data_IF_799572984417
#
_entry.id   IF_799572984417
#
_cell.length_a   1.000
_cell.length_b   1.000
_cell.length_c   1.000
_cell.angle_alpha   90.00
_cell.angle_beta   90.00
_cell.angle_gamma   90.00
#
_symmetry.space_group_name_H-M   'P 1'
#
loop_
_entity.id
_entity.type
_entity.pdbx_description
1 polymer ?
#
# COMPACT_ATOMS: atom_id res chain seq x y z
N UNK A 1 -61.77 6.78 30.81
CA UNK A 1 -60.85 7.57 31.22
C UNK A 1 -59.82 8.16 30.45
N UNK A 2 -60.00 9.64 30.18
CA UNK A 2 -58.85 10.22 29.35
C UNK A 2 -57.50 10.67 30.43
N UNK A 3 -56.71 10.73 29.79
CA UNK A 3 -55.39 11.91 29.67
C UNK A 3 -54.68 11.55 29.18
N UNK A 4 -54.42 12.30 26.99
CA UNK A 4 -54.82 13.69 26.61
C UNK A 4 -53.70 14.51 27.53
N UNK A 5 -52.50 15.10 26.89
CA UNK A 5 -52.37 16.73 26.84
C UNK A 5 -50.73 16.39 26.17
N UNK A 6 -50.24 17.27 25.53
CA UNK A 6 -50.23 17.98 24.33
C UNK A 6 -49.37 17.80 23.23
N UNK A 7 -49.70 18.65 21.80
CA UNK A 7 -48.67 18.36 20.82
C UNK A 7 -47.83 19.99 20.69
N UNK A 8 -46.72 20.16 20.61
CA UNK A 8 -47.02 21.61 20.27
C UNK A 8 -46.13 21.52 18.71
N UNK A 9 -47.37 22.80 18.57
CA UNK A 9 -46.81 23.15 16.82
C UNK A 9 -46.45 24.74 16.68
N UNK A 10 -46.03 24.86 15.94
CA UNK A 10 -45.60 26.65 15.38
C UNK A 10 -44.51 27.49 15.79
N UNK A 11 -43.78 27.97 14.73
CA UNK A 11 -43.90 28.21 13.31
C UNK A 11 -42.57 29.31 12.85
N UNK A 12 -42.94 29.28 11.85
CA UNK A 12 -42.13 30.28 10.61
C UNK A 12 -40.33 30.31 10.98
N UNK A 13 -39.38 30.87 10.06
CA UNK A 13 -40.18 31.77 9.41
C UNK A 13 -38.46 31.06 7.64
N UNK A 14 -38.45 31.22 6.83
CA UNK A 14 -38.34 31.30 5.42
C UNK A 14 -37.93 32.56 4.71
N UNK A 15 -36.29 32.15 4.27
CA UNK A 15 -35.56 32.28 3.37
C UNK A 15 -34.56 33.16 3.49
N UNK A 16 -34.26 33.77 2.81
CA UNK A 16 -33.37 32.95 1.15
C UNK A 16 -31.84 32.77 1.07
N UNK A 17 -31.46 32.55 0.26
CA UNK A 17 -30.23 31.87 -0.70
C UNK A 17 -30.05 33.13 -1.55
N UNK A 18 -29.08 33.78 -1.45
CA UNK A 18 -28.15 34.93 -2.15
C UNK A 18 -26.64 34.95 -2.44
N UNK A 19 -26.65 34.47 -4.28
CA UNK A 19 -25.31 34.53 -4.59
C UNK A 19 -25.28 36.13 -4.36
N UNK A 20 -23.71 36.30 -4.75
CA UNK A 20 -22.82 37.66 -5.21
C UNK A 20 -22.47 37.07 -6.56
N UNK A 21 -23.09 37.18 -8.07
CA UNK A 21 -21.97 37.44 -9.17
C UNK A 21 -21.46 38.56 -9.07
N UNK A 22 -20.08 38.94 -9.17
CA UNK A 22 -19.90 40.55 -9.29
C UNK A 22 -18.17 40.29 -9.74
N UNK A 23 -18.55 40.76 -11.55
CA UNK A 23 -16.76 40.56 -12.43
C UNK A 23 -15.88 41.49 -11.81
N UNK A 24 -14.82 41.10 -11.36
CA UNK A 24 -14.22 42.52 -11.36
C UNK A 24 -12.48 41.83 -12.05
N UNK A 25 -11.99 42.16 -13.37
CA UNK A 25 -10.36 42.49 -13.45
C UNK A 25 -9.69 43.47 -12.90
N UNK A 26 -8.50 42.62 -12.25
CA UNK A 26 -7.25 43.83 -12.45
C UNK A 26 -6.02 43.08 -12.69
N UNK A 27 -5.32 43.50 -13.48
CA UNK A 27 -4.13 42.62 -14.31
C UNK A 27 -2.95 42.99 -13.52
N UNK A 28 -1.41 42.62 -13.46
CA UNK A 28 -0.69 42.36 -12.99
C UNK A 28 -0.04 42.48 -11.69
N UNK A 29 0.78 41.04 -11.26
CA UNK A 29 2.20 41.18 -11.54
C UNK A 29 2.57 40.01 -11.11
N UNK A 30 2.84 38.92 -12.50
CA UNK A 30 3.94 37.86 -11.99
C UNK A 30 5.36 38.34 -12.15
N UNK A 31 5.91 38.36 -10.63
CA UNK A 31 6.76 37.71 -10.28
C UNK A 31 7.02 36.28 -9.77
N UNK A 32 7.43 35.80 -11.08
CA UNK A 32 7.98 34.22 -11.27
C UNK A 32 9.23 33.90 -10.62
N UNK A 33 9.08 33.47 -9.24
CA UNK A 33 9.54 32.82 -7.90
C UNK A 33 9.92 31.32 -8.77
N UNK A 34 11.64 31.65 -8.75
CA UNK A 34 11.98 30.10 -9.45
C UNK A 34 10.71 28.92 -8.15
N UNK A 35 10.30 28.14 -8.48
CA UNK A 35 9.90 26.84 -7.39
C UNK A 35 10.33 25.85 -8.41
N UNK A 36 11.05 25.76 -6.63
CA UNK A 36 11.96 24.59 -6.53
C UNK A 36 11.34 23.01 -7.19
N UNK A 37 11.82 22.96 -8.44
CA UNK A 37 11.83 21.39 -8.88
C UNK A 37 13.03 20.03 -8.40
N UNK A 38 13.19 20.75 -7.44
CA UNK A 38 14.50 19.98 -6.69
C UNK A 38 14.18 18.55 -5.91
N UNK A 39 12.75 18.21 -5.61
CA UNK A 39 12.85 16.99 -4.63
C UNK A 39 12.17 15.89 -5.50
N UNK A 40 11.99 15.87 -6.79
CA UNK A 40 11.24 15.46 -7.52
C UNK A 40 12.79 14.51 -8.28
N UNK A 41 13.35 15.37 -8.91
CA UNK A 41 14.52 15.19 -9.89
C UNK A 41 15.37 14.02 -8.76
N UNK A 42 15.61 14.38 -7.40
CA UNK A 42 16.76 13.67 -6.46
C UNK A 42 15.80 12.58 -6.11
N UNK A 43 14.61 12.00 -6.58
CA UNK A 43 13.58 10.98 -6.13
C UNK A 43 13.68 10.13 -7.11
N UNK A 44 13.99 11.11 -8.41
CA UNK A 44 13.74 10.01 -9.66
C UNK A 44 14.89 9.16 -9.92
N UNK A 45 16.40 10.02 -9.50
CA UNK A 45 17.63 9.24 -9.37
C UNK A 45 17.94 8.32 -8.80
N UNK A 46 17.31 8.20 -7.59
CA UNK A 46 17.75 7.39 -6.69
C UNK A 46 16.69 5.95 -7.23
N UNK A 47 15.82 6.08 -7.68
CA UNK A 47 14.79 5.23 -8.01
C UNK A 47 15.31 4.71 -9.27
N UNK A 48 16.29 5.30 -10.62
CA UNK A 48 16.64 4.72 -11.15
C UNK A 48 18.21 3.74 -10.99
N UNK A 49 19.18 4.07 -9.84
CA UNK A 49 20.10 3.69 -9.13
C UNK A 49 19.53 2.08 -8.14
N UNK A 50 18.39 2.43 -7.73
CA UNK A 50 17.91 1.38 -6.90
C UNK A 50 17.50 0.33 -7.71
N UNK A 51 17.20 0.50 -9.23
CA UNK A 51 16.48 -0.74 -9.96
C UNK A 51 17.76 -0.98 -10.85
N UNK A 52 19.39 -0.57 -11.18
CA UNK A 52 20.25 -1.03 -11.66
C UNK A 52 20.49 -2.02 -10.38
N UNK A 53 20.88 -1.48 -9.10
CA UNK A 53 21.08 -2.37 -7.70
C UNK A 53 20.16 -3.20 -7.89
N UNK A 54 19.28 -3.39 -7.79
CA UNK A 54 17.84 -4.94 -7.65
C UNK A 54 18.00 -5.79 -9.32
N UNK A 55 18.39 -4.88 -10.41
CA UNK A 55 18.80 -6.01 -11.38
C UNK A 55 20.11 -6.67 -11.68
N UNK A 56 21.52 -6.23 -11.43
CA UNK A 56 22.35 -6.98 -10.92
C UNK A 56 22.38 -7.52 -9.71
N UNK A 57 21.24 -7.58 -8.75
CA UNK A 57 21.13 -8.75 -7.70
C UNK A 57 20.53 -9.85 -8.31
N UNK A 58 19.76 -9.60 -9.01
CA UNK A 58 18.98 -10.60 -10.07
C UNK A 58 19.28 -11.34 -10.78
N UNK A 59 20.56 -11.05 -11.48
CA UNK A 59 21.38 -11.51 -12.47
C UNK A 59 22.23 -12.48 -11.99
N UNK A 60 22.70 -12.00 -10.26
CA UNK A 60 23.41 -12.91 -9.83
C UNK A 60 22.95 -14.09 -8.67
N UNK A 61 21.02 -14.10 -8.63
CA UNK A 61 20.66 -14.95 -8.49
C UNK A 61 20.58 -16.43 -8.31
N UNK A 62 21.46 -17.31 -7.40
CA UNK A 62 21.19 -17.81 -7.42
C UNK A 62 20.63 -18.75 -6.43
N UNK A 63 19.28 -19.62 -6.17
CA UNK A 63 19.13 -20.09 -4.73
C UNK A 63 19.84 -20.98 -4.43
N UNK A 64 20.47 -20.84 -3.06
CA UNK A 64 21.00 -21.93 -2.42
C UNK A 64 20.15 -23.14 -2.20
N UNK A 65 20.61 -24.34 -2.35
CA UNK A 65 20.21 -25.72 -2.20
C UNK A 65 19.00 -26.25 -0.97
N UNK A 66 19.60 -25.93 0.08
CA UNK A 66 19.17 -26.05 1.67
C UNK A 66 18.31 -24.68 1.94
N UNK A 67 17.31 -25.24 2.20
CA UNK A 67 15.65 -24.20 3.02
C UNK A 67 16.32 -23.09 3.69
N UNK A 68 17.33 -23.46 4.69
CA UNK A 68 17.73 -22.51 6.00
C UNK A 68 18.58 -21.51 5.04
N UNK A 69 19.42 -22.14 4.13
CA UNK A 69 20.58 -21.34 3.42
C UNK A 69 19.88 -20.30 2.71
N UNK A 70 18.44 -20.52 1.82
CA UNK A 70 18.16 -19.87 1.15
C UNK A 70 16.92 -18.68 2.09
N UNK A 71 16.67 -18.97 3.45
CA UNK A 71 16.19 -18.18 3.96
C UNK A 71 17.09 -17.11 4.42
N UNK A 72 18.39 -17.59 5.22
CA UNK A 72 19.31 -16.44 5.20
C UNK A 72 19.84 -15.54 4.30
N UNK A 73 19.62 -16.20 2.79
CA UNK A 73 19.86 -15.54 1.63
C UNK A 73 19.25 -14.43 1.00
N UNK A 74 17.58 -15.02 1.65
CA UNK A 74 16.65 -13.83 1.79
C UNK A 74 16.87 -12.83 2.49
N UNK A 75 17.25 -12.42 3.58
CA UNK A 75 17.76 -11.94 4.88
C UNK A 75 18.31 -10.82 3.83
N UNK A 76 19.76 -11.57 3.62
CA UNK A 76 20.92 -10.65 2.96
C UNK A 76 20.75 -10.09 2.42
N UNK A 77 19.85 -10.33 1.11
CA UNK A 77 19.60 -9.70 -0.33
C UNK A 77 18.26 -8.99 0.23
N UNK A 78 17.66 -9.04 1.75
CA UNK A 78 16.54 -8.22 1.96
C UNK A 78 17.32 -6.89 2.32
N UNK A 79 18.34 -7.11 3.06
CA UNK A 79 19.32 -5.79 3.97
C UNK A 79 20.15 -5.11 2.60
N UNK A 80 20.45 -5.92 1.72
CA UNK A 80 21.47 -5.02 0.73
C UNK A 80 20.36 -4.12 -0.29
N UNK A 81 18.68 -4.33 -0.73
CA UNK A 81 17.40 -4.18 -1.17
C UNK A 81 17.47 -2.73 -0.43
N UNK A 82 17.35 -3.10 1.55
CA UNK A 82 16.93 -1.93 1.99
C UNK A 82 18.11 -0.86 2.19
N UNK A 83 18.82 -0.84 2.12
CA UNK A 83 19.93 0.16 2.26
C UNK A 83 19.44 1.37 1.18
N UNK A 84 19.19 1.05 -0.10
CA UNK A 84 19.24 1.40 -1.17
C UNK A 84 17.90 1.70 -1.63
N UNK A 85 16.99 0.80 -0.93
CA UNK A 85 15.70 1.75 -1.16
C UNK A 85 14.94 2.92 -0.86
N UNK A 86 14.24 4.01 -2.10
CA UNK A 86 14.38 5.63 -2.14
C UNK A 86 12.66 5.43 -1.05
N UNK A 87 12.26 4.50 -1.48
CA UNK A 87 10.54 4.22 -1.23
C UNK A 87 10.09 2.56 -0.50
N UNK A 88 9.33 2.89 0.34
CA UNK A 88 8.50 1.00 0.39
C UNK A 88 8.13 0.42 -0.61
N UNK A 89 7.37 1.42 -1.83
CA UNK A 89 6.80 0.73 -3.10
C UNK A 89 7.95 -0.13 -3.91
N UNK A 90 9.25 0.61 -3.76
CA UNK A 90 10.23 0.15 -4.89
C UNK A 90 10.76 -1.31 -4.50
N UNK A 91 11.20 -1.39 -3.01
CA UNK A 91 11.67 -2.67 -2.33
C UNK A 91 10.47 -3.81 -2.35
N UNK A 92 8.80 -3.39 -1.96
CA UNK A 92 8.15 -4.07 -1.85
C UNK A 92 8.11 -5.06 -3.61
N UNK A 93 8.16 -4.43 -4.12
CA UNK A 93 7.85 -4.75 -5.83
C UNK A 93 9.44 -5.30 -6.04
N UNK A 94 10.21 -5.04 -5.81
CA UNK A 94 11.30 -5.76 -6.10
C UNK A 94 11.54 -7.55 -5.42
N UNK A 95 11.19 -7.54 -4.20
CA UNK A 95 11.77 -8.28 -3.15
C UNK A 95 10.08 -9.03 -2.73
N UNK A 96 9.06 -8.71 -2.31
CA UNK A 96 7.94 -9.62 -1.96
C UNK A 96 6.80 -9.48 -3.04
N UNK A 97 6.73 -8.16 -4.36
CA UNK A 97 5.64 -8.40 -5.00
C UNK A 97 5.38 -9.57 -5.97
N UNK A 98 4.26 -9.93 -6.45
CA UNK A 98 4.64 -11.17 -7.74
C UNK A 98 5.52 -11.51 -8.26
N UNK A 99 6.58 -10.79 -8.57
CA UNK A 99 7.82 -10.83 -9.70
C UNK A 99 9.34 -11.29 -8.73
N UNK A 100 8.73 -10.92 -7.28
CA UNK A 100 10.05 -10.61 -6.53
C UNK A 100 11.09 -11.33 -6.00
N UNK A 101 11.95 -11.01 -5.74
CA UNK A 101 13.46 -12.20 -5.22
C UNK A 101 12.62 -13.12 -4.80
N UNK A 102 11.92 -13.42 -3.48
CA UNK A 102 10.97 -14.51 -2.59
C UNK A 102 10.16 -15.31 -3.53
N UNK A 103 9.72 -15.30 -4.38
CA UNK A 103 9.03 -15.93 -5.62
C UNK A 103 10.66 -17.18 -6.62
N UNK A 104 11.46 -16.38 -6.33
CA UNK A 104 12.50 -16.77 -7.36
C UNK A 104 13.74 -17.89 -6.13
N UNK A 105 13.41 -17.63 -4.71
CA UNK A 105 14.30 -18.36 -4.10
C UNK A 105 13.23 -19.80 -3.90
N UNK A 106 12.04 -18.92 -3.20
CA UNK A 106 10.82 -19.95 -3.06
C UNK A 106 9.87 -20.48 -4.18
N UNK A 107 10.50 -21.24 -5.21
CA UNK A 107 9.16 -21.33 -6.06
C UNK A 107 8.30 -22.43 -5.76
N UNK A 108 8.04 -23.06 -4.51
CA UNK A 108 6.56 -23.84 -4.30
C UNK A 108 6.20 -23.21 -3.20
N UNK A 109 4.90 -23.42 -2.99
CA UNK A 109 4.02 -23.18 -2.31
C UNK A 109 3.97 -23.65 -0.01
N UNK A 110 4.54 -25.09 -0.63
CA UNK A 110 4.87 -25.52 0.50
C UNK A 110 6.38 -24.89 1.10
N UNK A 111 7.38 -24.12 0.27
CA UNK A 111 8.85 -23.07 0.46
C UNK A 111 8.57 -22.32 1.31
N UNK A 112 7.07 -22.11 0.48
CA UNK A 112 7.40 -20.51 0.65
C UNK A 112 6.01 -20.22 1.99
N UNK A 113 5.50 -20.91 1.87
CA UNK A 113 4.55 -21.28 3.45
C UNK A 113 5.23 -21.29 4.74
N UNK A 114 6.33 -22.19 4.11
CA UNK A 114 7.57 -22.50 5.17
C UNK A 114 8.30 -21.20 5.65
N UNK A 115 8.80 -20.38 4.73
CA UNK A 115 9.42 -18.88 4.60
C UNK A 115 8.56 -17.83 5.64
N UNK A 116 7.55 -18.11 4.99
CA UNK A 116 6.83 -17.06 5.79
C UNK A 116 6.61 -17.30 7.32
N UNK A 117 6.84 -18.46 7.25
CA UNK A 117 6.82 -18.08 9.67
C UNK A 117 8.35 -18.04 9.78
N UNK A 118 9.53 -17.89 8.81
CA UNK A 118 10.73 -17.75 9.33
C UNK A 118 11.01 -16.52 10.40
N UNK A 119 11.99 -16.49 11.57
CA UNK A 119 12.49 -14.97 11.92
C UNK A 119 13.37 -14.49 10.62
N UNK A 120 13.61 -14.84 9.77
CA UNK A 120 13.85 -14.02 8.14
C UNK A 120 12.81 -12.85 7.85
N UNK A 121 11.89 -14.15 7.25
CA UNK A 121 10.79 -13.18 6.96
C UNK A 121 10.13 -12.19 7.75
N UNK A 122 9.91 -12.60 9.03
CA UNK A 122 9.66 -11.38 10.27
C UNK A 122 10.85 -10.03 10.37
N UNK A 123 11.35 -10.20 10.12
CA UNK A 123 12.54 -9.32 9.72
C UNK A 123 12.94 -8.27 8.53
N UNK A 124 12.41 -9.29 7.74
CA UNK A 124 11.72 -8.03 6.30
C UNK A 124 10.82 -7.71 6.41
N UNK A 125 9.79 -7.99 7.36
CA UNK A 125 8.65 -7.20 7.70
C UNK A 125 8.67 -6.23 8.03
N UNK A 126 9.61 -6.13 9.28
CA UNK A 126 10.32 -4.84 10.37
C UNK A 126 11.23 -4.48 9.37
N UNK A 127 11.90 -4.36 8.31
CA UNK A 127 12.44 -3.28 7.17
C UNK A 127 11.46 -2.81 6.37
N UNK A 128 10.44 -3.72 5.87
CA UNK A 128 9.16 -2.91 5.56
C UNK A 128 8.24 -1.94 5.67
N UNK A 129 8.49 -2.09 7.53
CA UNK A 129 7.32 -1.18 8.18
C UNK A 129 8.50 0.16 8.29
N UNK A 130 9.56 -0.18 8.35
CA UNK A 130 10.51 0.90 8.89
C UNK A 130 10.83 1.68 7.50
N UNK A 131 10.91 1.45 6.14
CA UNK A 131 10.45 2.27 4.80
C UNK A 131 9.08 2.81 4.70
N UNK A 132 8.04 2.74 5.18
CA UNK A 132 7.01 2.75 4.93
C UNK A 132 6.82 3.92 6.35
N UNK A 133 7.52 4.04 7.22
CA UNK A 133 7.36 5.49 8.10
C UNK A 133 8.34 6.41 7.46
N UNK A 134 8.71 6.64 6.53
CA UNK A 134 9.52 7.42 5.86
C UNK A 134 8.04 7.87 5.24
N UNK A 135 8.98 10.07 4.72
CA UNK A 135 7.67 10.23 4.39
C UNK A 135 7.65 10.00 2.60
N UNK A 136 6.84 9.49 2.32
CA UNK A 136 6.91 9.38 0.48
C UNK A 136 6.63 10.30 0.30
N UNK A 137 7.40 10.75 -1.59
CA UNK A 137 6.56 11.83 -2.47
C UNK A 137 4.66 11.54 -2.85
N UNK A 138 4.16 12.10 -2.80
CA UNK A 138 2.46 12.09 -2.56
C UNK A 138 2.40 11.63 -4.42
N UNK A 139 3.31 11.09 -5.25
CA UNK A 139 3.07 9.94 -5.84
C UNK A 139 4.34 9.82 -6.53
N UNK A 140 4.63 8.49 -7.02
CA UNK A 140 5.92 7.65 -7.35
C UNK A 140 5.06 7.47 -8.90
N UNK A 141 5.73 8.20 -10.05
CA UNK A 141 5.82 8.21 -11.60
C UNK A 141 5.09 6.93 -11.69
N UNK A 142 6.40 6.30 -11.34
CA UNK A 142 6.66 4.36 -12.16
C UNK A 142 5.97 3.73 -11.07
N UNK A 143 4.70 3.88 -10.22
CA UNK A 143 3.74 3.48 -9.59
C UNK A 143 2.95 3.84 -9.00
N UNK A 144 1.83 4.47 -9.74
CA UNK A 144 0.41 4.81 -10.20
C UNK A 144 -0.67 4.32 -9.00
N UNK A 145 -1.02 5.24 -8.46
CA UNK A 145 -1.65 4.71 -7.29
C UNK A 145 -3.23 4.10 -7.97
N UNK A 146 -4.01 2.96 -7.34
CA UNK A 146 -4.69 2.24 -7.88
C UNK A 146 -6.34 2.13 -6.82
N UNK A 147 -7.21 2.42 -6.75
CA UNK A 147 -8.22 2.06 -5.90
C UNK A 147 -8.88 0.91 -5.94
N UNK A 148 -9.01 -0.01 -4.81
CA UNK A 148 -10.07 -1.06 -4.40
C UNK A 148 -10.94 -0.64 -3.86
N UNK A 149 -12.11 -1.25 -3.91
CA UNK A 149 -13.31 -1.35 -3.52
C UNK A 149 -13.67 -2.82 -3.17
N UNK A 150 -13.74 -3.02 -2.11
CA UNK A 150 -13.96 -4.46 -1.14
C UNK A 150 -15.29 -4.68 -0.47
N UNK A 151 -16.51 -5.33 -0.81
CA UNK A 151 -17.62 -5.74 0.33
C UNK A 151 -17.09 -6.25 1.46
N UNK A 152 -17.28 -5.91 2.71
CA UNK A 152 -17.18 -6.71 3.61
C UNK A 152 -18.43 -6.45 4.48
N UNK A 153 -18.65 -8.04 5.20
CA UNK A 153 -19.49 -8.17 6.56
C UNK A 153 -19.70 -6.85 7.43
N UNK A 154 -21.01 -6.18 7.92
CA UNK A 154 -20.80 -5.44 8.20
C UNK A 154 -19.96 -5.42 9.91
N UNK A 155 -20.04 -6.77 10.57
CA UNK A 155 -19.53 -7.28 11.71
C UNK A 155 -17.63 -7.05 11.25
N UNK A 156 -17.28 -7.86 10.50
CA UNK A 156 -16.06 -7.53 9.72
C UNK A 156 -15.50 -6.18 9.89
N UNK A 157 -16.22 -4.96 9.53
CA UNK A 157 -15.85 -3.76 9.04
C UNK A 157 -15.69 -3.09 10.26
N UNK A 158 -17.02 -3.03 11.13
CA UNK A 158 -16.62 -2.72 12.48
C UNK A 158 -15.79 -3.05 13.52
N UNK A 159 -15.34 -4.60 13.38
CA UNK A 159 -14.20 -4.90 13.65
C UNK A 159 -12.40 -4.03 13.30
N UNK A 160 -12.63 -3.74 12.34
CA UNK A 160 -11.73 -3.40 11.41
C UNK A 160 -11.09 -1.94 12.16
N UNK A 161 -12.75 -1.23 11.97
CA UNK A 161 -12.70 0.54 12.77
C UNK A 161 -12.40 0.13 14.72
N UNK A 162 -12.96 -0.48 15.33
CA UNK A 162 -12.29 -0.76 16.99
C UNK A 162 -11.06 -0.96 16.25
N UNK A 163 -10.53 -1.78 15.46
CA UNK A 163 -8.68 -1.86 16.19
C UNK A 163 -7.82 -0.64 15.20
N UNK A 164 -8.63 -0.19 14.47
CA UNK A 164 -7.84 1.03 14.11
C UNK A 164 -8.12 2.28 15.18
N UNK A 165 -8.51 2.15 15.54
CA UNK A 165 -9.38 3.10 16.58
C UNK A 165 -8.28 3.00 17.83
N UNK A 166 -8.20 1.63 18.21
CA UNK A 166 -7.11 1.17 19.99
C UNK A 166 -5.54 1.43 18.93
N UNK A 167 -5.09 1.04 17.77
CA UNK A 167 -3.90 1.60 17.53
C UNK A 167 -3.92 2.81 17.00
N UNK A 168 -4.80 4.26 16.97
CA UNK A 168 -4.38 5.21 16.35
C UNK A 168 -3.86 5.71 15.05
N UNK A 169 -4.72 4.80 13.98
CA UNK A 169 -4.39 4.70 12.47
C UNK A 169 -5.49 4.84 12.24
N UNK A 170 -5.62 5.62 10.84
CA UNK A 170 -6.71 5.14 9.73
C UNK A 170 -7.01 3.78 9.24
N UNK A 171 -7.79 3.17 9.02
CA UNK A 171 -8.50 2.09 8.44
C UNK A 171 -7.83 1.56 7.44
N UNK A 172 -7.58 2.80 6.64
CA UNK A 172 -6.31 2.78 5.23
C UNK A 172 -5.34 2.09 5.44
N UNK A 173 -4.55 2.80 6.76
CA UNK A 173 -3.31 2.32 6.98
C UNK A 173 -3.11 0.81 7.28
N UNK A 174 -3.99 0.59 8.00
CA UNK A 174 -4.30 -1.03 8.68
C UNK A 174 -4.68 -1.82 7.26
N UNK A 175 -5.54 -1.42 6.56
CA UNK A 175 -5.62 -2.12 5.52
C UNK A 175 -4.74 -2.25 4.66
N UNK A 176 -3.39 -1.17 4.45
CA UNK A 176 -2.46 -1.65 3.69
C UNK A 176 -1.63 -2.53 4.63
N UNK A 177 -1.15 -2.03 5.59
CA UNK A 177 -0.03 -3.15 6.72
C UNK A 177 -0.50 -4.51 6.49
N UNK A 178 -1.88 -4.73 6.64
CA UNK A 178 -2.13 -6.34 6.24
C UNK A 178 -2.04 -6.34 4.50
N UNK A 179 -2.48 -5.89 3.65
CA UNK A 179 -1.86 -6.56 2.24
C UNK A 179 -1.02 -6.69 2.16
N UNK A 180 0.49 -5.81 2.86
CA UNK A 180 1.59 -6.27 2.73
C UNK A 180 2.07 -7.46 2.87
N UNK A 181 1.34 -8.22 4.35
CA UNK A 181 1.80 -9.45 4.24
C UNK A 181 1.55 -10.18 3.57
N UNK A 182 2.47 -11.45 3.10
CA UNK A 182 2.47 -12.25 2.02
C UNK A 182 1.26 -13.66 2.97
N UNK A 183 0.69 -13.96 2.39
CA UNK A 183 -0.46 -14.97 2.31
C UNK A 183 0.07 -16.28 2.37
N UNK A 184 0.33 -17.41 3.36
CA UNK A 184 0.57 -18.59 2.81
C UNK A 184 -0.42 -19.28 2.05
N UNK A 185 -0.38 -19.53 1.22
CA UNK A 185 -1.12 -20.20 0.19
C UNK A 185 -1.94 -21.56 0.98
N UNK A 186 -1.64 -22.11 1.78
CA UNK A 186 -2.50 -23.35 2.39
C UNK A 186 -3.67 -22.12 2.90
N UNK A 187 -3.39 -20.84 3.54
CA UNK A 187 -4.78 -20.49 4.32
C UNK A 187 -6.08 -19.55 3.18
N UNK A 188 -6.21 -19.95 2.32
CA UNK A 188 -7.04 -19.42 1.23
C UNK A 188 -7.41 -20.57 0.35
N UNK A 189 -9.02 -20.57 0.83
CA UNK A 189 -9.43 -21.95 1.30
C UNK A 189 -9.75 -22.07 -0.61
N UNK A 190 -9.87 -23.61 -0.80
CA UNK A 190 -10.10 -23.78 -2.45
C UNK A 190 -11.60 -23.36 -2.89
N UNK A 191 -11.64 -22.86 -3.70
CA UNK A 191 -13.19 -22.43 -4.38
C UNK A 191 -13.13 -23.45 -5.35
N UNK A 192 -14.30 -23.95 -5.14
CA UNK A 192 -15.13 -25.09 -5.89
C UNK A 192 -15.65 -24.50 -6.91
N UNK A 193 -15.71 -23.14 -7.10
CA UNK A 193 -17.07 -22.18 -7.84
C UNK A 193 -15.87 -21.50 -8.52
N UNK A 194 -16.30 -21.15 -9.73
CA UNK A 194 -15.08 -20.66 -10.36
C UNK A 194 -15.01 -18.90 -10.29
N UNK A 195 -13.55 -18.08 -10.15
CA UNK A 195 -13.20 -16.93 -9.50
C UNK A 195 -14.43 -16.08 -9.70
N UNK A 196 -15.20 -15.43 -8.80
CA UNK A 196 -15.94 -14.15 -9.17
C UNK A 196 -15.10 -12.95 -8.96
N UNK A 197 -15.54 -12.11 -10.20
CA UNK A 197 -15.48 -10.58 -10.48
C UNK A 197 -14.40 -10.58 -11.80
N UNK A 198 -13.84 -9.55 -11.87
CA UNK A 198 -13.03 -9.15 -12.88
C UNK A 198 -11.04 -10.34 -13.22
N UNK A 199 -11.40 -11.06 -13.29
CA UNK A 199 -9.94 -11.50 -14.05
C UNK A 199 -9.21 -10.40 -13.93
N UNK A 200 -7.65 -10.78 -13.17
CA UNK A 200 -6.22 -9.93 -13.53
C UNK A 200 -6.70 -9.65 -14.84
N UNK A 201 -5.95 -8.39 -15.53
CA UNK A 201 -5.55 -8.22 -16.52
C UNK A 201 -3.91 -8.81 -16.91
N UNK A 202 -3.93 -10.11 -17.43
CA UNK A 202 -2.62 -10.12 -18.12
C UNK A 202 -1.93 -8.68 -18.99
N UNK A 203 -1.27 -8.33 -17.89
CA UNK A 203 -0.12 -7.88 -18.61
C UNK A 203 0.33 -8.45 -20.16
N UNK A 204 -0.08 -8.19 -21.16
CA UNK A 204 1.02 -8.14 -21.96
C UNK A 204 2.02 -7.55 -22.51
N UNK A 205 3.41 -8.65 -22.59
CA UNK A 205 4.50 -7.82 -22.27
C UNK A 205 4.82 -7.14 -23.19
#
# INVERSE_FOLDING_TARGET
MNSQFPPHEMSGTSLPYSSPTATASRTDSFMDAPQKNEPVSKISAELEQFKKVAAELREKLAPAPEFSARCRQAFDLANDLFGNSPTWVCFYREFLGGNGVIHLLFSTNDDLGSFLRTEEYHQIQLMLTALRSRELPENDPHDPQRMITVRLPKSLHEAMCDEAERLNISVNRLCISRMLQMLDPKMIPEMNSKPRGRKPRTRSS
#
